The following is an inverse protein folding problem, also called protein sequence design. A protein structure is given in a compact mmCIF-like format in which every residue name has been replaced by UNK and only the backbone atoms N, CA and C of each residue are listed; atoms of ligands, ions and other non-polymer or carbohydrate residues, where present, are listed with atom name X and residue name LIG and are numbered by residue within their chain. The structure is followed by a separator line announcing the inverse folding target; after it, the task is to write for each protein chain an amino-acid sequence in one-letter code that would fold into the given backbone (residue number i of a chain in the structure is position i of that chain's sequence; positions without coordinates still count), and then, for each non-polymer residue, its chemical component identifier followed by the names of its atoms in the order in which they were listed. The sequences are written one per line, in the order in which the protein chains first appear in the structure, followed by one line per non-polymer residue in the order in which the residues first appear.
data_IF_876070713939
#
_entry.id   IF_876070713939
#
_cell.length_a   1.000
_cell.length_b   1.000
_cell.length_c   1.000
_cell.angle_alpha   90.00
_cell.angle_beta   90.00
_cell.angle_gamma   90.00
#
_symmetry.space_group_name_H-M   'P 1'
#
loop_
_entity.id
_entity.type
_entity.pdbx_description
1 polymer ?
#
# COMPACT_ATOMS: atom_id res chain seq x y z
N UNK A 1 35.72 -32.37 -27.49
CA UNK A 1 35.78 -31.26 -26.48
C UNK A 1 36.19 -30.22 -27.11
N UNK A 2 35.53 -29.13 -27.55
CA UNK A 2 35.40 -27.95 -27.90
C UNK A 2 35.23 -27.41 -26.77
N UNK A 3 37.15 -26.32 -26.58
CA UNK A 3 37.27 -25.30 -25.71
C UNK A 3 36.59 -24.86 -25.40
N UNK A 4 37.26 -24.65 -23.51
CA UNK A 4 36.00 -23.80 -22.65
C UNK A 4 36.09 -22.45 -22.96
N UNK A 5 35.66 -21.99 -24.22
CA UNK A 5 35.00 -20.81 -24.70
C UNK A 5 33.53 -20.24 -25.01
N UNK A 6 34.02 -19.47 -24.42
CA UNK A 6 31.75 -18.65 -24.44
C UNK A 6 31.80 -17.87 -25.46
N UNK A 7 30.83 -18.28 -26.54
CA UNK A 7 30.48 -17.85 -27.50
C UNK A 7 29.66 -16.78 -27.51
N UNK A 8 29.75 -15.68 -28.22
CA UNK A 8 28.58 -14.76 -27.98
C UNK A 8 27.30 -14.40 -27.76
N UNK A 9 26.77 -15.66 -28.08
CA UNK A 9 25.33 -16.28 -27.73
C UNK A 9 25.19 -16.56 -26.29
N UNK A 10 26.10 -17.74 -26.16
CA UNK A 10 26.33 -18.26 -24.74
C UNK A 10 27.15 -16.95 -23.68
N UNK A 11 27.19 -15.94 -24.14
CA UNK A 11 27.20 -14.98 -23.08
C UNK A 11 25.87 -13.82 -22.97
N UNK A 12 25.34 -13.65 -23.37
CA UNK A 12 24.32 -13.13 -23.67
C UNK A 12 22.83 -13.85 -23.01
N UNK A 13 22.95 -15.23 -23.24
CA UNK A 13 22.35 -16.49 -22.26
C UNK A 13 22.86 -15.97 -20.98
N UNK A 14 24.25 -15.97 -21.04
CA UNK A 14 24.71 -15.77 -18.63
C UNK A 14 24.09 -14.72 -18.70
N UNK A 15 24.37 -13.24 -19.03
CA UNK A 15 23.61 -12.32 -18.73
C UNK A 15 22.48 -12.09 -18.39
N UNK A 16 21.54 -12.80 -19.54
CA UNK A 16 19.86 -12.78 -19.21
C UNK A 16 19.68 -14.00 -18.35
N UNK A 17 21.00 -14.67 -17.71
CA UNK A 17 20.29 -15.88 -16.84
C UNK A 17 20.33 -15.81 -15.47
N UNK A 18 19.31 -16.45 -14.43
CA UNK A 18 19.63 -16.39 -13.03
C UNK A 18 20.85 -15.96 -12.65
N UNK A 19 21.99 -16.38 -13.29
CA UNK A 19 23.28 -16.32 -12.78
C UNK A 19 23.84 -14.78 -12.75
N UNK A 20 23.25 -14.38 -14.15
CA UNK A 20 23.43 -13.08 -13.88
C UNK A 20 22.74 -11.45 -13.52
N UNK A 21 21.80 -11.94 -12.94
CA UNK A 21 20.81 -11.53 -12.31
C UNK A 21 21.31 -10.60 -11.10
N UNK A 22 20.87 -9.62 -10.36
CA UNK A 22 21.01 -8.76 -9.85
C UNK A 22 20.51 -9.05 -8.73
N UNK A 23 19.36 -9.71 -8.14
CA UNK A 23 18.23 -10.12 -7.35
C UNK A 23 19.13 -11.41 -6.69
N UNK A 24 19.37 -11.74 -5.82
CA UNK A 24 19.94 -13.12 -5.15
C UNK A 24 18.58 -13.89 -5.06
N UNK A 25 18.84 -15.33 -6.03
CA UNK A 25 17.76 -16.20 -6.05
C UNK A 25 16.88 -16.58 -5.14
N UNK A 26 17.83 -16.94 -4.22
CA UNK A 26 17.19 -17.27 -2.87
C UNK A 26 16.05 -16.02 -2.74
N UNK A 27 15.51 -15.16 -2.69
CA UNK A 27 14.41 -13.92 -2.30
C UNK A 27 13.66 -14.05 -3.26
N UNK A 28 13.76 -14.94 -4.57
CA UNK A 28 12.60 -15.11 -5.42
C UNK A 28 11.48 -15.99 -4.97
N UNK A 29 11.89 -16.42 -3.58
CA UNK A 29 11.05 -17.67 -3.42
C UNK A 29 10.89 -16.28 -1.56
N UNK A 30 9.27 -17.30 -1.23
CA UNK A 30 9.06 -16.45 0.27
C UNK A 30 10.72 -17.39 1.57
N UNK A 31 11.22 -16.81 1.64
CA UNK A 31 12.22 -17.16 2.62
C UNK A 31 12.38 -16.03 4.17
N UNK A 32 11.39 -15.38 4.05
CA UNK A 32 11.39 -14.57 5.34
C UNK A 32 10.44 -15.11 6.07
N UNK A 33 10.68 -14.75 7.64
CA UNK A 33 9.87 -15.28 8.62
C UNK A 33 8.53 -14.40 8.61
N UNK A 34 7.27 -15.73 8.30
CA UNK A 34 5.91 -14.89 7.50
C UNK A 34 4.93 -15.29 8.94
N UNK A 35 5.50 -15.82 10.03
CA UNK A 35 5.08 -15.71 11.15
C UNK A 35 4.91 -14.74 12.39
N UNK A 36 5.20 -13.42 12.23
CA UNK A 36 5.38 -12.29 12.99
C UNK A 36 3.62 -12.12 13.18
N UNK A 37 3.41 -10.92 14.20
CA UNK A 37 2.37 -10.04 13.85
C UNK A 37 2.25 -9.58 12.24
N UNK A 38 0.71 -9.32 11.58
CA UNK A 38 0.47 -7.92 10.78
C UNK A 38 1.48 -7.02 11.01
N UNK A 39 1.51 -6.62 11.70
CA UNK A 39 1.82 -4.93 12.17
C UNK A 39 3.61 -4.83 12.41
N UNK A 40 4.49 -6.12 11.80
CA UNK A 40 5.62 -6.27 12.00
C UNK A 40 5.94 -6.25 10.19
N UNK A 41 4.74 -6.19 9.11
CA UNK A 41 5.78 -6.11 7.84
C UNK A 41 5.94 -4.68 6.93
N UNK A 42 6.21 -4.31 5.86
CA UNK A 42 5.70 -3.64 5.01
C UNK A 42 4.64 -4.28 4.31
N UNK A 43 3.69 -3.54 4.28
CA UNK A 43 2.88 -4.48 3.06
C UNK A 43 2.34 -3.63 1.54
N UNK A 44 2.87 -3.72 0.37
CA UNK A 44 2.31 -3.48 -1.08
C UNK A 44 0.99 -3.13 -0.91
N UNK A 45 0.76 -1.43 -1.11
CA UNK A 45 -0.27 -1.06 -0.91
C UNK A 45 -0.46 -0.40 -2.03
N UNK A 46 -2.17 -0.06 -2.57
CA UNK A 46 -2.67 0.86 -3.83
C UNK A 46 -3.56 1.77 -3.51
N UNK A 47 -3.11 2.54 -4.08
CA UNK A 47 -4.10 4.00 -3.78
C UNK A 47 -5.46 4.06 -4.99
N UNK A 48 -6.51 4.58 -4.45
CA UNK A 48 -7.89 4.54 -5.76
C UNK A 48 -7.07 3.34 -6.68
N UNK A 49 -7.20 2.16 -6.04
CA UNK A 49 -6.90 1.30 -6.97
C UNK A 49 -7.45 0.66 -8.48
N UNK A 50 -8.72 0.97 -8.82
CA UNK A 50 -9.43 1.31 -9.40
C UNK A 50 -9.04 2.22 -10.54
N UNK A 51 -8.82 3.29 -10.69
CA UNK A 51 -8.19 4.14 -11.75
C UNK A 51 -7.07 4.03 -12.56
N UNK A 52 -6.87 3.93 -13.52
CA UNK A 52 -6.18 3.67 -14.75
C UNK A 52 -5.19 5.04 -15.36
N UNK A 53 -5.38 6.42 -15.09
CA UNK A 53 -4.91 7.44 -14.84
C UNK A 53 -4.76 8.84 -14.10
N UNK A 54 -5.23 10.00 -14.81
CA UNK A 54 -5.47 11.10 -13.37
C UNK A 54 -6.58 10.84 -12.29
N UNK A 55 -6.74 11.68 -11.40
CA UNK A 55 -7.91 11.58 -10.42
C UNK A 55 -9.16 12.16 -10.79
N UNK A 56 -8.87 12.99 -11.80
CA UNK A 56 -10.50 13.64 -12.15
C UNK A 56 -11.04 13.25 -13.16
N UNK A 57 -10.48 12.87 -14.28
CA UNK A 57 -11.47 12.38 -15.53
C UNK A 57 -10.69 10.78 -15.75
N UNK A 58 -9.97 10.44 -15.13
CA UNK A 58 -9.42 8.91 -15.35
C UNK A 58 -10.65 8.10 -15.46
N UNK A 59 -10.06 6.63 -16.11
CA UNK A 59 -11.15 5.71 -16.29
C UNK A 59 -10.86 4.42 -14.80
N UNK A 60 -11.99 4.47 -14.41
CA UNK A 60 -12.47 3.05 -13.45
C UNK A 60 -12.24 1.86 -14.24
N UNK A 61 -11.48 0.93 -13.22
CA UNK A 61 -11.72 -0.33 -14.29
C UNK A 61 -11.13 -1.41 -13.72
N UNK A 62 -11.76 -2.81 -13.58
CA UNK A 62 -11.26 -3.58 -12.61
C UNK A 62 -10.43 -4.29 -13.18
N UNK A 63 -9.87 -4.23 -14.19
CA UNK A 63 -8.47 -4.77 -14.76
C UNK A 63 -7.24 -4.13 -13.96
N UNK A 64 -7.86 -2.55 -13.33
CA UNK A 64 -6.33 -2.20 -12.47
C UNK A 64 -6.36 -3.14 -11.19
N UNK A 65 -7.30 -3.60 -10.71
CA UNK A 65 -7.23 -4.40 -9.38
C UNK A 65 -6.56 -5.59 -10.42
N UNK A 66 -6.76 -6.24 -11.05
CA UNK A 66 -6.46 -7.38 -11.36
C UNK A 66 -4.55 -7.46 -11.49
N UNK A 67 -3.97 -6.03 -11.75
CA UNK A 67 -2.76 -5.72 -12.55
C UNK A 67 -2.46 -5.25 -11.16
N UNK A 68 -2.75 -4.43 -10.31
CA UNK A 68 -2.12 -4.14 -8.74
C UNK A 68 -1.85 -5.40 -8.26
N UNK A 69 -3.07 -6.47 -8.02
CA UNK A 69 -2.55 -7.38 -7.28
C UNK A 69 -1.88 -8.58 -7.83
N UNK A 70 -1.60 -8.87 -9.64
CA UNK A 70 -0.36 -9.47 -10.29
C UNK A 70 0.72 -8.69 -9.81
N UNK A 71 1.45 -7.62 -9.50
CA UNK A 71 1.95 -7.06 -9.21
C UNK A 71 2.22 -6.57 -8.05
N UNK A 72 1.92 -8.08 -6.82
CA UNK A 72 2.00 -8.29 -5.75
C UNK A 72 1.18 -7.52 -4.53
N UNK A 73 0.94 -6.32 -5.31
CA UNK A 73 0.04 -5.71 -4.07
C UNK A 73 -1.12 -6.39 -2.93
N UNK A 74 -1.07 -6.02 -1.96
CA UNK A 74 -1.98 -6.74 -1.27
C UNK A 74 -3.02 -5.83 -0.34
N UNK A 75 -2.90 -4.50 -0.13
CA UNK A 75 -4.14 -3.80 0.20
C UNK A 75 -4.48 -2.58 -1.27
N UNK A 76 -5.86 -3.30 -1.52
CA UNK A 76 -6.64 -2.43 -2.86
C UNK A 76 -7.53 -1.46 -1.67
N UNK A 77 -8.26 -0.49 -2.60
CA UNK A 77 -8.93 0.60 -2.22
C UNK A 77 -10.08 0.65 -2.84
N UNK A 78 -11.17 0.89 -2.52
CA UNK A 78 -12.87 0.81 -3.03
C UNK A 78 -12.86 2.05 -2.57
N UNK A 79 -13.81 2.90 -3.18
CA UNK A 79 -14.69 4.28 -2.90
C UNK A 79 -15.74 3.96 -3.30
N UNK A 80 -16.67 3.33 -2.54
CA UNK A 80 -18.13 2.83 -2.81
C UNK A 80 -18.65 3.94 -2.24
N UNK A 81 -20.09 4.10 -3.33
CA UNK A 81 -20.28 4.89 -3.79
C UNK A 81 -22.27 4.19 -3.87
N UNK A 82 -23.06 5.30 -3.60
CA UNK A 82 -24.46 4.53 -4.17
C UNK A 82 -24.65 4.47 -5.81
N UNK A 83 -25.33 3.44 -6.32
CA UNK A 83 -25.33 3.36 -7.55
C UNK A 83 -27.04 3.52 -7.83
N UNK A 84 -27.64 2.88 -9.18
CA UNK A 84 -28.60 2.74 -9.31
C UNK A 84 -29.19 1.69 -8.92
N UNK A 85 -30.53 1.08 -9.16
CA UNK A 85 -30.85 -0.20 -9.12
C UNK A 85 -30.69 -0.70 -7.87
N UNK A 86 -30.07 -0.12 -6.78
CA UNK A 86 -29.60 -0.79 -5.69
C UNK A 86 -28.03 -1.55 -5.99
N UNK A 87 -27.73 -1.13 -6.67
CA UNK A 87 -25.84 -1.80 -7.08
C UNK A 87 -25.15 -0.54 -6.41
N UNK A 88 -24.08 -0.78 -5.26
CA UNK A 88 -23.13 -0.22 -5.30
C UNK A 88 -21.99 0.15 -6.34
N UNK A 89 -21.48 1.62 -6.61
CA UNK A 89 -20.66 1.74 -7.70
C UNK A 89 -18.91 2.14 -7.02
N UNK A 90 -18.00 2.11 -7.75
CA UNK A 90 -17.09 2.09 -7.51
C UNK A 90 -16.21 3.30 -8.57
N UNK A 91 -15.97 4.44 -8.00
CA UNK A 91 -15.13 5.71 -8.93
C UNK A 91 -14.70 7.00 -7.82
N UNK A 92 -14.36 7.32 -8.26
CA UNK A 92 -13.65 8.60 -7.23
C UNK A 92 -14.78 9.90 -7.11
N UNK A 93 -15.41 10.21 -6.33
CA UNK A 93 -16.22 10.42 -5.87
C UNK A 93 -16.16 12.12 -6.41
N UNK A 94 -17.19 13.01 -6.84
CA UNK A 94 -17.11 14.32 -7.24
C UNK A 94 -16.18 14.54 -8.37
N UNK A 95 -15.92 13.29 -9.03
CA UNK A 95 -14.65 13.68 -10.13
C UNK A 95 -15.56 12.98 -11.25
N UNK A 96 -15.50 13.29 -12.77
CA UNK A 96 -15.72 12.70 -13.85
C UNK A 96 -15.66 11.50 -14.50
N UNK A 97 -14.21 10.67 -13.60
CA UNK A 97 -14.25 9.61 -13.54
C UNK A 97 -15.29 8.50 -14.25
N UNK A 98 -15.04 7.81 -15.01
CA UNK A 98 -15.75 6.43 -15.17
C UNK A 98 -16.42 5.51 -13.73
N UNK A 99 -17.25 5.04 -14.03
CA UNK A 99 -17.55 4.18 -12.55
C UNK A 99 -18.10 2.72 -13.28
N UNK A 100 -17.65 1.77 -11.85
CA UNK A 100 -17.60 0.62 -12.05
C UNK A 100 -18.37 0.10 -11.14
N UNK A 101 -18.95 -1.10 -11.33
CA UNK A 101 -19.60 -1.95 -10.11
C UNK A 101 -18.85 -2.56 -9.09
N UNK A 102 -19.11 -2.57 -7.70
CA UNK A 102 -18.80 -3.15 -6.49
C UNK A 102 -18.53 -4.77 -6.73
N UNK A 103 -19.86 -5.18 -7.30
CA UNK A 103 -19.48 -6.34 -7.50
C UNK A 103 -18.70 -7.19 -8.33
N UNK A 104 -18.96 -6.34 -9.91
CA UNK A 104 -17.74 -6.75 -11.01
C UNK A 104 -15.91 -6.44 -10.03
N UNK A 105 -16.15 -5.58 -9.08
CA UNK A 105 -14.50 -5.23 -8.47
C UNK A 105 -14.36 -6.96 -7.83
N UNK A 106 -15.24 -7.22 -6.61
CA UNK A 106 -15.21 -8.47 -5.34
C UNK A 106 -14.81 -10.12 -6.57
N UNK A 107 -15.88 -9.57 -7.99
CA UNK A 107 -15.55 -10.94 -8.58
C UNK A 107 -14.04 -10.91 -9.26
N UNK A 108 -13.14 -9.75 -9.68
CA UNK A 108 -11.88 -9.83 -9.81
C UNK A 108 -11.00 -10.27 -8.73
N UNK A 109 -11.42 -9.31 -7.69
CA UNK A 109 -10.67 -9.78 -6.59
C UNK A 109 -10.68 -11.27 -6.02
N UNK A 110 -11.72 -11.56 -6.31
CA UNK A 110 -11.93 -13.32 -5.68
C UNK A 110 -11.09 -14.31 -6.58
N UNK A 111 -11.00 -13.83 -8.39
CA UNK A 111 -10.15 -14.61 -9.29
C UNK A 111 -8.84 -14.38 -9.52
N UNK A 112 -7.89 -13.55 -8.77
CA UNK A 112 -6.89 -12.73 -8.90
C UNK A 112 -6.14 -12.61 -7.64
N UNK A 113 -6.90 -12.28 -6.42
CA UNK A 113 -5.96 -12.20 -4.93
C UNK A 113 -5.32 -13.17 -4.26
N UNK A 114 -5.36 -14.43 -5.13
CA UNK A 114 -4.03 -15.43 -4.72
C UNK A 114 -3.53 -16.13 -5.78
N UNK A 115 -3.25 -15.31 -7.05
CA UNK A 115 -2.52 -16.44 -8.02
C UNK A 115 -1.16 -15.75 -7.67
N UNK A 116 -0.65 -14.42 -7.72
CA UNK A 116 0.85 -14.50 -7.13
C UNK A 116 0.99 -14.29 -6.18
N UNK A 117 0.37 -14.68 -4.86
CA UNK A 117 0.71 -14.96 -3.25
C UNK A 117 -0.33 -15.30 -2.51
N UNK A 118 0.13 -16.23 -1.70
CA UNK A 118 -0.76 -17.09 -0.96
C UNK A 118 -1.32 -15.71 0.24
N UNK A 119 -0.71 -14.90 0.39
CA UNK A 119 -1.18 -14.14 1.60
C UNK A 119 -2.71 -13.11 1.52
N UNK A 120 -2.64 -12.65 2.46
CA UNK A 120 -3.99 -11.83 2.79
C UNK A 120 -3.88 -10.72 1.82
N UNK A 121 -4.78 -10.19 1.66
CA UNK A 121 -5.72 -8.93 0.87
C UNK A 121 -6.17 -8.53 1.94
N UNK A 122 -6.00 -6.91 1.96
CA UNK A 122 -6.98 -5.98 2.39
C UNK A 122 -7.78 -5.70 1.59
N UNK A 123 -8.83 -5.39 1.65
CA UNK A 123 -10.04 -4.49 1.09
C UNK A 123 -10.00 -3.03 2.14
N UNK A 124 -9.45 -2.04 1.73
CA UNK A 124 -9.81 -0.55 2.29
C UNK A 124 -11.08 -0.34 1.74
N UNK A 125 -11.94 -0.03 2.29
CA UNK A 125 -13.22 0.59 1.91
C UNK A 125 -13.54 2.29 2.36
N UNK A 126 -13.88 2.94 1.20
CA UNK A 126 -13.76 4.17 1.78
C UNK A 126 -15.72 4.07 1.40
N UNK A 127 -16.56 4.26 2.07
CA UNK A 127 -17.50 3.90 2.18
C UNK A 127 -18.73 5.34 2.28
N UNK A 128 -19.18 5.50 1.06
CA UNK A 128 -20.37 7.03 0.96
C UNK A 128 -21.85 6.13 0.60
N UNK A 129 -21.76 5.19 0.64
CA UNK A 129 -23.58 4.33 0.38
C UNK A 129 -24.16 4.60 1.73
N UNK A 130 -25.47 4.20 1.61
CA UNK A 130 -26.62 4.44 3.19
C UNK A 130 -26.82 2.84 3.11
N UNK A 131 -27.65 2.59 4.24
CA UNK A 131 -27.53 1.45 4.97
C UNK A 131 -27.61 0.39 4.21
N UNK A 132 -28.84 0.23 3.59
CA UNK A 132 -29.16 -0.02 2.09
C UNK A 132 -28.16 -0.92 1.29
N UNK A 133 -27.53 0.12 0.60
CA UNK A 133 -26.22 -0.52 -0.31
C UNK A 133 -24.87 -0.76 0.82
N UNK A 134 -24.90 -0.64 1.79
CA UNK A 134 -23.94 -1.23 2.24
C UNK A 134 -24.42 -2.68 2.70
N UNK A 135 -25.57 -2.68 3.25
CA UNK A 135 -25.81 -4.84 3.16
C UNK A 135 -25.92 -5.12 1.75
N UNK A 136 -26.21 -4.85 0.61
CA UNK A 136 -25.70 -5.25 -0.63
C UNK A 136 -23.97 -5.36 -0.59
N UNK A 137 -23.51 -4.61 -0.28
CA UNK A 137 -21.63 -4.85 -0.35
C UNK A 137 -21.65 -5.64 0.50
N UNK A 138 -21.55 -6.16 1.81
CA UNK A 138 -21.45 -7.32 2.93
C UNK A 138 -22.14 -8.42 2.32
N UNK A 139 -23.92 -8.16 1.39
CA UNK A 139 -23.85 -9.59 0.50
C UNK A 139 -23.14 -9.84 -0.75
N UNK A 140 -22.12 -9.21 -1.28
CA UNK A 140 -21.50 -9.40 -2.54
C UNK A 140 -20.38 -9.73 -2.20
N UNK A 141 -19.64 -9.30 -1.08
CA UNK A 141 -18.29 -9.96 -0.44
C UNK A 141 -18.33 -11.36 0.01
N UNK A 142 -20.17 -11.45 1.06
CA UNK A 142 -20.03 -12.96 1.36
C UNK A 142 -20.56 -14.19 0.19
N UNK A 143 -21.82 -13.69 -0.36
CA UNK A 143 -21.40 -14.95 -2.01
C UNK A 143 -20.41 -15.08 -2.47
N UNK A 144 -19.21 -13.91 -2.94
CA UNK A 144 -18.29 -14.25 -4.19
C UNK A 144 -17.45 -14.66 -3.64
N UNK A 145 -16.64 -13.87 -2.40
CA UNK A 145 -15.52 -14.44 -2.01
C UNK A 145 -15.87 -15.62 -1.13
N UNK A 146 -16.84 -15.84 -0.41
CA UNK A 146 -17.59 -17.00 0.58
C UNK A 146 -16.60 -17.33 1.68
N UNK A 147 -15.48 -18.42 1.53
CA UNK A 147 -14.49 -18.80 2.84
C UNK A 147 -12.98 -18.17 2.62
N UNK A 148 -13.10 -17.18 1.34
CA UNK A 148 -11.88 -16.69 1.78
C UNK A 148 -12.22 -15.13 2.58
N UNK A 149 -13.65 -14.90 3.05
CA UNK A 149 -13.80 -13.50 3.42
C UNK A 149 -13.79 -14.02 5.26
N UNK A 150 -12.53 -13.15 5.49
CA UNK A 150 -12.37 -13.29 6.51
C UNK A 150 -13.82 -12.74 7.56
N UNK A 151 -14.75 -13.22 8.56
CA UNK A 151 -15.56 -12.45 9.10
C UNK A 151 -15.59 -12.58 10.92
N UNK A 152 -14.78 -13.90 11.39
CA UNK A 152 -14.65 -13.90 12.91
C UNK A 152 -13.08 -13.89 12.82
N UNK A 153 -13.00 -13.32 14.28
CA UNK A 153 -11.35 -13.98 15.02
C UNK A 153 -10.60 -15.31 14.50
N UNK A 154 -9.44 -15.73 13.95
CA UNK A 154 -9.14 -17.14 14.30
C UNK A 154 -9.46 -17.21 15.35
N UNK A 155 -9.36 -18.65 15.39
CA UNK A 155 -9.97 -19.19 16.74
C UNK A 155 -8.07 -19.73 17.31
N UNK A 156 -8.16 -19.10 18.87
CA UNK A 156 -7.06 -19.31 19.25
C UNK A 156 -6.17 -17.88 19.21
N UNK A 157 -6.33 -16.68 18.95
CA UNK A 157 -5.99 -15.85 18.57
C UNK A 157 -5.60 -14.68 19.78
N UNK A 158 -4.69 -14.63 20.08
CA UNK A 158 -4.79 -13.76 21.55
C UNK A 158 -5.49 -11.77 21.11
N UNK A 159 -6.51 -12.14 21.31
CA UNK A 159 -6.94 -10.63 21.42
C UNK A 159 -6.01 -9.68 21.52
N UNK A 160 -4.83 -9.21 22.22
CA UNK A 160 -4.13 -8.51 21.90
C UNK A 160 -2.92 -8.19 20.81
N UNK A 161 -2.93 -9.27 19.83
CA UNK A 161 -2.04 -9.44 19.38
C UNK A 161 -2.35 -9.51 17.69
N UNK A 162 -1.89 -8.74 16.67
CA UNK A 162 -2.82 -9.20 15.10
C UNK A 162 -1.93 -10.80 14.69
N UNK A 163 -2.91 -11.09 14.30
CA UNK A 163 -2.06 -12.26 13.69
C UNK A 163 -1.32 -12.16 12.25
N UNK A 164 -0.76 -13.34 11.98
CA UNK A 164 0.16 -13.10 11.13
C UNK A 164 -0.12 -13.49 9.62
N UNK A 165 0.67 -13.21 8.53
CA UNK A 165 0.43 -13.26 7.46
C UNK A 165 0.21 -15.23 7.11
N UNK A 166 1.30 -15.61 7.68
CA UNK A 166 1.04 -17.31 7.83
C UNK A 166 -0.53 -17.65 8.13
N UNK A 167 -0.80 -17.33 9.33
CA UNK A 167 -2.37 -17.74 9.59
C UNK A 167 -3.44 -17.05 9.25
N UNK A 168 -3.02 -15.95 8.18
CA UNK A 168 -4.40 -15.47 7.61
C UNK A 168 -4.07 -15.61 5.36
N UNK A 169 -3.54 -17.22 5.39
CA UNK A 169 -3.47 -17.46 3.99
C UNK A 169 -4.56 -17.91 3.34
N UNK A 170 -4.64 -17.27 1.94
CA UNK A 170 -6.06 -17.75 1.54
C UNK A 170 -6.83 -16.86 1.65
N UNK A 171 -7.30 -15.58 2.69
CA UNK A 171 -8.01 -14.41 3.43
C UNK A 171 -7.76 -13.35 2.72
N UNK A 172 -9.17 -12.70 3.06
CA UNK A 172 -9.33 -11.41 2.56
C UNK A 172 -10.22 -10.81 3.80
N UNK A 173 -9.38 -9.62 4.17
CA UNK A 173 -10.02 -8.51 4.93
C UNK A 173 -10.39 -7.49 4.62
N UNK A 174 -11.62 -7.18 5.25
CA UNK A 174 -11.54 -5.81 5.55
C UNK A 174 -11.25 -4.53 6.23
N UNK A 175 -11.06 -3.24 5.47
CA UNK A 175 -10.68 -2.43 6.42
C UNK A 175 -11.93 -1.62 6.19
N UNK A 176 -12.48 -1.13 7.21
CA UNK A 176 -13.37 0.01 7.27
C UNK A 176 -14.09 0.29 8.46
N UNK A 177 -14.90 1.68 8.67
CA UNK A 177 -16.01 1.46 10.06
C UNK A 177 -16.00 0.32 10.60
N UNK A 178 -16.46 0.35 12.14
CA UNK A 178 -17.25 -0.89 13.10
C UNK A 178 -18.01 -0.01 13.45
N UNK A 179 -19.25 -0.52 14.06
CA UNK A 179 -19.76 -0.18 15.13
C UNK A 179 -19.42 -0.32 16.24
N UNK A 180 -19.65 0.61 17.10
CA UNK A 180 -19.02 0.63 18.74
C UNK A 180 -19.47 -0.73 19.08
N UNK A 181 -19.11 -1.51 19.52
CA UNK A 181 -19.72 -2.82 20.63
C UNK A 181 -20.37 -2.45 22.27
N UNK A 182 -21.09 -2.71 22.26
CA UNK A 182 -22.28 -2.36 23.77
C UNK A 182 -21.99 -2.18 25.04
N UNK A 183 -20.56 -2.81 24.88
CA UNK A 183 -19.99 -2.99 26.44
C UNK A 183 -18.21 -1.66 26.39
N UNK A 184 -18.25 -1.25 25.42
CA UNK A 184 -17.32 -0.40 25.24
C UNK A 184 -17.63 1.16 25.92
N UNK A 185 -16.70 1.61 26.72
CA UNK A 185 -17.49 3.34 26.95
C UNK A 185 -17.26 4.19 25.86
N UNK A 186 -18.36 4.92 25.65
CA UNK A 186 -18.13 6.02 24.34
C UNK A 186 -16.41 6.96 24.75
N UNK A 187 -15.51 6.48 23.74
CA UNK A 187 -14.58 7.22 23.71
C UNK A 187 -14.89 9.18 23.91
N UNK A 188 -14.25 9.52 25.39
CA UNK A 188 -14.41 11.11 25.34
C UNK A 188 -13.25 11.23 24.28
N UNK A 189 -13.48 11.74 23.30
CA UNK A 189 -12.53 12.50 22.40
C UNK A 189 -12.15 13.83 23.40
N UNK A 190 -11.06 13.56 24.08
CA UNK A 190 -10.86 15.10 24.70
C UNK A 190 -9.38 15.97 24.25
N UNK A 191 -9.49 15.50 22.69
CA UNK A 191 -8.81 16.37 21.75
C UNK A 191 -9.44 17.58 21.59
N UNK A 192 -9.21 18.86 21.17
CA UNK A 192 -10.17 19.76 20.69
C UNK A 192 -8.94 19.57 18.86
N UNK A 193 -9.39 19.26 18.02
CA UNK A 193 -8.84 19.14 16.53
C UNK A 193 -8.12 19.84 16.33
N UNK A 194 -6.44 19.51 15.56
CA UNK A 194 -6.05 20.94 15.33
C UNK A 194 -6.26 21.55 14.69
N UNK A 195 -6.55 23.04 14.87
CA UNK A 195 -6.96 24.34 13.48
C UNK A 195 -6.21 23.89 11.85
N UNK A 196 -5.16 23.59 12.71
CA UNK A 196 -4.85 22.53 10.72
C UNK A 196 -5.20 21.78 10.07
N UNK A 197 -6.05 20.70 11.32
CA UNK A 197 -6.82 19.46 10.90
C UNK A 197 -8.12 19.79 9.95
N UNK A 198 -8.97 21.06 11.14
CA UNK A 198 -9.99 21.66 10.52
C UNK A 198 -9.87 22.54 8.91
N UNK A 199 -8.97 23.06 9.05
CA UNK A 199 -8.34 23.37 7.28
C UNK A 199 -8.57 22.31 6.58
N UNK A 200 -7.67 21.05 6.65
CA UNK A 200 -7.47 20.34 5.56
C UNK A 200 -8.90 19.45 5.43
N UNK A 201 -9.75 19.37 6.39
CA UNK A 201 -11.09 18.92 6.64
C UNK A 201 -11.88 20.25 5.89
N UNK A 202 -11.93 21.31 6.11
CA UNK A 202 -12.04 22.75 5.00
C UNK A 202 -11.72 22.61 3.58
N UNK A 203 -10.70 22.55 3.14
CA UNK A 203 -10.65 22.37 2.01
C UNK A 203 -10.66 21.10 1.10
N UNK A 204 -10.94 20.00 1.89
CA UNK A 204 -11.91 18.93 1.57
C UNK A 204 -13.31 18.99 1.34
N UNK A 205 -13.85 19.60 2.16
CA UNK A 205 -15.02 20.37 2.98
C UNK A 205 -15.56 21.47 1.69
N UNK A 206 -14.58 22.18 1.30
CA UNK A 206 -14.91 23.56 0.22
C UNK A 206 -15.69 22.81 -1.25
N UNK A 207 -14.97 21.73 -1.21
CA UNK A 207 -15.96 21.20 -2.52
C UNK A 207 -17.20 20.66 -2.42
N UNK A 208 -17.30 20.59 -0.68
CA UNK A 208 -18.46 19.48 -0.14
C UNK A 208 -19.25 20.20 0.31
N UNK A 209 -19.39 21.94 0.60
CA UNK A 209 -20.88 22.23 1.00
C UNK A 209 -22.17 22.11 0.53
N UNK A 210 -22.28 21.49 -0.71
CA UNK A 210 -23.73 21.00 -1.04
C UNK A 210 -24.11 19.99 -0.39
N UNK A 211 -23.51 19.04 0.33
CA UNK A 211 -23.57 17.54 0.17
C UNK A 211 -23.63 17.24 2.25
N UNK A 212 -24.09 18.38 3.29
CA UNK A 212 -23.81 18.42 4.35
C UNK A 212 -25.39 17.46 5.11
N UNK A 213 -26.33 17.29 4.03
CA UNK A 213 -27.77 16.98 4.51
C UNK A 213 -27.56 15.20 4.47
N UNK A 214 -27.14 14.99 3.13
CA UNK A 214 -26.82 13.71 3.39
C UNK A 214 -25.50 13.37 3.90
N UNK A 215 -24.79 13.66 4.64
CA UNK A 215 -23.67 12.98 5.45
C UNK A 215 -24.27 12.52 6.86
N UNK A 216 -25.54 13.01 7.44
CA UNK A 216 -26.05 12.61 8.08
C UNK A 216 -26.08 10.77 8.52
N UNK A 217 -26.35 10.70 7.35
CA UNK A 217 -27.00 9.22 7.21
C UNK A 217 -25.53 8.02 6.66
N UNK A 218 -24.93 8.86 5.60
CA UNK A 218 -23.61 8.37 5.62
C UNK A 218 -22.85 7.95 6.91
N UNK A 219 -22.80 8.72 8.08
CA UNK A 219 -22.04 8.18 9.11
C UNK A 219 -22.63 6.63 9.87
N UNK A 220 -23.89 6.55 9.10
CA UNK A 220 -24.22 5.13 10.00
C UNK A 220 -23.40 3.44 9.21
N UNK A 221 -23.12 2.82 10.12
CA UNK A 221 -22.35 1.46 9.72
C UNK A 221 -23.52 0.18 9.36
N UNK A 222 -23.74 0.25 8.49
CA UNK A 222 -24.60 -1.35 8.22
C UNK A 222 -24.00 -2.07 9.08
N UNK A 223 -24.70 -3.05 10.12
CA UNK A 223 -24.14 -4.02 10.80
C UNK A 223 -23.91 -5.27 10.27
N UNK A 224 -24.15 -5.65 8.87
CA UNK A 224 -23.88 -6.67 8.05
C UNK A 224 -22.07 -6.53 7.43
N UNK A 225 -22.20 -5.29 7.08
CA UNK A 225 -20.88 -4.70 6.77
C UNK A 225 -20.22 -4.62 8.50
N UNK A 226 -20.15 -4.15 8.68
CA UNK A 226 -19.46 -4.07 10.34
C UNK A 226 -19.13 -5.31 10.84
N UNK A 227 -19.66 -6.33 10.58
CA UNK A 227 -19.12 -7.77 11.14
C UNK A 227 -18.21 -8.15 10.22
N UNK A 228 -18.35 -7.50 9.10
CA UNK A 228 -16.96 -8.02 8.29
C UNK A 228 -15.34 -7.42 8.92
N UNK A 229 -15.63 -6.09 9.55
CA UNK A 229 -14.32 -5.81 9.74
C UNK A 229 -13.94 -6.21 11.36
N UNK A 230 -12.66 -7.02 11.07
CA UNK A 230 -12.10 -8.14 12.06
C UNK A 230 -10.85 -7.40 12.80
N UNK A 231 -9.91 -7.75 11.97
CA UNK A 231 -8.07 -6.96 12.08
C UNK A 231 -7.85 -5.41 11.73
N UNK A 232 -8.89 -4.58 11.25
CA UNK A 232 -8.33 -3.14 10.60
C UNK A 232 -9.62 -2.68 10.48
N UNK A 233 -10.43 -2.41 11.68
CA UNK A 233 -11.31 -1.26 11.77
C UNK A 233 -10.41 0.01 11.62
N UNK A 234 -11.08 0.85 10.97
CA UNK A 234 -10.74 2.12 10.37
C UNK A 234 -11.17 3.24 11.45
N UNK A 235 -10.27 4.02 11.98
CA UNK A 235 -10.92 4.85 13.53
C UNK A 235 -9.91 6.31 13.35
N UNK A 236 -10.90 7.11 13.57
CA UNK A 236 -9.82 8.42 13.86
C UNK A 236 -8.35 8.31 14.89
N UNK A 237 -7.37 9.00 14.21
CA UNK A 237 -6.36 8.68 15.05
C UNK A 237 -6.49 9.39 16.62
N UNK A 238 -5.65 9.08 17.52
CA UNK A 238 -6.48 9.68 18.67
C UNK A 238 -4.96 10.29 19.11
N UNK A 239 -3.47 10.53 18.61
CA UNK A 239 -2.90 10.88 18.86
C UNK A 239 -2.14 9.53 19.67
N UNK A 240 -0.52 9.78 19.45
CA UNK A 240 1.01 9.05 19.60
C UNK A 240 0.49 8.80 21.08
N UNK A 241 0.75 9.75 22.13
CA UNK A 241 0.71 9.62 23.50
C UNK A 241 -0.77 9.10 23.53
N UNK A 242 -1.83 8.43 23.59
CA UNK A 242 -3.16 7.89 23.79
C UNK A 242 -3.02 6.56 23.28
N UNK A 243 -2.41 6.62 22.06
CA UNK A 243 -2.16 5.19 21.42
C UNK A 243 -1.13 4.36 22.27
N UNK A 244 -0.36 4.87 22.18
CA UNK A 244 0.14 4.26 23.05
C UNK A 244 0.23 3.59 24.39
N UNK A 245 -0.46 4.40 24.89
CA UNK A 245 -0.81 4.30 26.71
C UNK A 245 -2.17 3.02 26.33
N UNK A 246 -2.83 3.15 25.33
CA UNK A 246 -3.70 2.11 24.63
C UNK A 246 -3.76 1.55 23.51
N UNK A 247 -3.18 0.78 23.59
CA UNK A 247 -2.68 -0.34 22.30
C UNK A 247 -3.89 -1.11 21.40
N UNK A 248 -4.77 -0.91 20.58
CA UNK A 248 -5.56 -1.22 19.96
C UNK A 248 -4.77 -1.91 18.84
N UNK A 249 -4.42 -3.71 18.90
CA UNK A 249 -3.71 -3.96 17.72
C UNK A 249 -5.18 -3.88 16.50
N UNK A 250 -6.13 -3.99 16.57
CA UNK A 250 -7.36 -4.08 15.21
C UNK A 250 -7.60 -2.97 14.87
N UNK A 251 -7.41 -1.70 15.47
CA UNK A 251 -7.81 -0.35 14.93
C UNK A 251 -6.94 0.14 13.93
N UNK A 252 -7.31 0.69 13.18
CA UNK A 252 -6.17 1.14 11.90
C UNK A 252 -6.37 3.23 11.39
N UNK A 253 -5.34 3.82 11.73
CA UNK A 253 -5.17 5.06 11.88
C UNK A 253 -4.98 5.23 9.94
N UNK A 254 -5.63 5.93 9.58
CA UNK A 254 -5.30 6.62 7.94
C UNK A 254 -4.62 8.22 8.16
N UNK A 255 -3.71 8.50 7.11
CA UNK A 255 -2.67 9.53 7.73
C UNK A 255 -3.06 9.99 6.45
N UNK A 256 -2.96 11.31 5.82
CA UNK A 256 -2.40 11.80 4.29
C UNK A 256 -0.84 11.92 4.53
N UNK A 257 -0.09 12.23 3.37
CA UNK A 257 1.51 12.11 2.85
C UNK A 257 1.69 13.27 4.33
N UNK A 258 1.18 14.05 4.28
CA UNK A 258 1.28 15.82 4.83
C UNK A 258 1.62 15.68 6.48
N UNK A 259 0.52 15.02 6.85
CA UNK A 259 0.45 14.54 8.18
C UNK A 259 1.38 13.69 8.56
N UNK A 260 1.44 12.23 7.70
CA UNK A 260 2.60 11.68 8.00
C UNK A 260 3.53 11.97 8.15
N UNK A 261 4.29 13.41 7.85
CA UNK A 261 5.32 13.70 7.70
C UNK A 261 5.66 14.60 8.80
N UNK A 262 3.90 15.34 9.14
CA UNK A 262 4.33 16.26 10.46
C UNK A 262 4.45 15.14 11.74
N UNK A 263 3.73 14.20 11.73
CA UNK A 263 4.36 13.10 12.79
C UNK A 263 5.74 12.51 13.16
N UNK A 264 6.02 12.25 11.85
CA UNK A 264 7.75 11.79 11.65
C UNK A 264 8.62 13.14 11.98
N UNK A 265 8.55 14.16 12.06
CA UNK A 265 9.06 15.24 12.26
C UNK A 265 8.99 15.52 13.74
N UNK A 266 7.59 15.63 14.00
CA UNK A 266 6.85 16.04 15.64
C UNK A 266 7.74 15.18 16.74
N UNK A 267 7.64 13.26 16.16
CA UNK A 267 8.21 12.34 16.93
C UNK A 267 8.22 11.25 16.55
N UNK A 268 9.37 11.34 15.36
CA UNK A 268 9.33 9.86 14.79
C UNK A 268 9.41 8.74 15.63
N UNK A 269 9.83 8.54 16.81
CA UNK A 269 10.52 7.25 17.58
C UNK A 269 9.09 6.93 17.80
N UNK A 270 7.53 7.61 18.86
CA UNK A 270 6.77 7.37 19.16
C UNK A 270 5.88 6.77 18.43
N UNK A 271 6.30 7.41 16.45
CA UNK A 271 5.22 6.61 15.63
C UNK A 271 5.90 5.46 15.37
N UNK A 272 7.44 5.00 15.35
CA UNK A 272 7.70 3.82 15.10
C UNK A 272 7.40 2.99 16.18
N UNK A 273 7.16 3.37 17.57
CA UNK A 273 6.93 2.26 18.59
C UNK A 273 5.41 2.09 18.10
N UNK A 274 4.36 3.04 17.77
CA UNK A 274 2.72 2.44 17.12
C UNK A 274 2.85 1.98 16.28
N UNK A 275 3.56 1.89 15.23
CA UNK A 275 3.93 1.22 14.06
C UNK A 275 4.68 -0.52 14.40
N UNK A 276 4.67 -0.69 15.06
CA UNK A 276 5.65 -1.74 15.76
C UNK A 276 4.14 -2.38 16.39
N UNK A 277 3.40 -1.99 16.72
CA UNK A 277 1.97 -2.39 17.62
C UNK A 277 0.52 -2.43 16.88
N UNK A 278 0.62 -1.94 16.04
CA UNK A 278 -0.96 -1.08 15.03
C UNK A 278 -0.42 -0.72 13.92
N UNK A 279 -1.71 -0.94 12.94
CA UNK A 279 -1.69 -0.68 11.26
C UNK A 279 -1.56 0.50 11.21
N UNK A 280 -1.25 1.66 10.58
CA UNK A 280 -1.34 2.73 9.75
C UNK A 280 -1.23 2.51 8.45
N UNK A 281 -1.95 3.38 7.72
CA UNK A 281 -2.07 3.67 6.06
C UNK A 281 -2.16 5.10 6.12
N UNK A 282 -1.32 5.07 5.19
CA UNK A 282 -0.46 6.49 4.04
C UNK A 282 -0.86 6.66 3.22
N UNK A 283 -1.31 8.15 2.38
CA UNK A 283 -2.09 8.00 0.91
C UNK A 283 -1.83 9.45 0.60
N UNK A 284 -1.66 9.44 -0.72
CA UNK A 284 -1.25 11.08 -1.67
C UNK A 284 -2.36 11.97 -1.02
N UNK A 285 -1.62 13.12 -1.15
CA UNK A 285 -2.57 14.23 -0.76
C UNK A 285 -4.01 14.36 -2.67
N UNK A 286 -5.03 14.68 -1.47
CA UNK A 286 -6.24 14.31 -2.26
C UNK A 286 -6.40 15.31 -3.90
N UNK A 287 -5.57 16.72 -3.27
CA UNK A 287 -5.28 17.86 -5.02
C UNK A 287 -4.14 17.21 -5.26
N UNK A 288 -3.51 15.99 -5.35
CA UNK A 288 -3.12 15.23 -6.66
C UNK A 288 -3.79 14.67 -7.60
N UNK A 289 -4.18 15.68 -8.29
CA UNK A 289 -5.05 15.80 -9.66
C UNK A 289 -4.43 14.78 -10.84
N UNK A 290 -3.14 14.78 -10.91
CA UNK A 290 -1.98 14.18 -11.59
C UNK A 290 -2.01 12.63 -11.36
N UNK A 291 -2.52 12.11 -10.02
CA UNK A 291 -2.11 10.82 -9.79
C UNK A 291 -0.73 10.71 -9.31
N UNK A 292 0.03 11.53 -9.13
CA UNK A 292 1.77 11.83 -8.65
C UNK A 292 1.35 11.11 -7.46
N UNK A 293 2.61 10.04 -6.97
CA UNK A 293 3.52 9.85 -5.92
C UNK A 293 3.74 10.80 -5.07
N UNK A 294 4.17 10.08 -3.63
CA UNK A 294 4.66 11.06 -2.59
C UNK A 294 6.07 9.44 -2.62
N UNK A 295 7.25 9.82 -2.11
CA UNK A 295 8.53 8.98 -1.89
C UNK A 295 8.21 8.48 -0.31
N UNK A 296 7.47 7.08 -0.45
CA UNK A 296 7.57 6.50 0.30
C UNK A 296 8.28 6.08 0.80
N UNK A 297 9.53 5.91 0.99
CA UNK A 297 10.73 5.37 1.84
C UNK A 297 10.90 6.05 3.49
N UNK A 298 10.06 7.56 2.96
CA UNK A 298 10.32 9.09 4.47
C UNK A 298 8.96 7.71 5.45
N UNK A 299 7.88 7.12 4.48
CA UNK A 299 6.62 6.10 5.59
C UNK A 299 7.16 4.73 6.08
N UNK A 300 8.01 4.45 5.42
CA UNK A 300 8.47 2.77 5.51
C UNK A 300 9.74 2.97 6.67
N UNK A 301 10.58 4.02 6.83
CA UNK A 301 11.59 4.65 7.87
C UNK A 301 11.18 4.86 9.24
N UNK A 302 9.36 5.01 9.00
CA UNK A 302 9.02 5.01 10.45
C UNK A 302 7.90 4.29 10.70
N UNK A 303 7.83 2.87 10.01
CA UNK A 303 7.66 1.82 10.29
C UNK A 303 5.82 1.35 9.29
N UNK A 304 5.65 2.62 8.51
CA UNK A 304 4.20 2.26 8.53
C UNK A 304 4.15 1.30 7.63
N UNK A 305 3.33 0.40 7.51
CA UNK A 305 2.83 -0.65 6.42
C UNK A 305 2.09 -0.69 5.33
N UNK A 306 1.09 0.44 5.47
CA UNK A 306 -0.05 0.09 4.76
C UNK A 306 0.60 1.60 3.89
N UNK A 307 1.45 1.48 3.37
CA UNK A 307 1.81 3.00 2.14
C UNK A 307 1.42 2.81 0.97
N UNK A 308 0.07 3.69 0.82
CA UNK A 308 -0.54 3.69 -0.64
C UNK A 308 0.02 4.51 -1.39
N UNK A 309 0.09 3.94 -2.68
CA UNK A 309 0.46 4.78 -3.99
C UNK A 309 -0.56 4.43 -5.16
N UNK A 310 -0.23 5.63 -5.99
CA UNK A 310 -1.14 5.24 -7.04
C UNK A 310 -0.34 4.21 -8.44
N UNK A 311 -0.62 3.28 -8.05
CA UNK A 311 0.21 2.09 -9.06
C UNK A 311 0.18 2.53 -10.80
N UNK A 312 -0.72 2.90 -10.96
CA UNK A 312 -0.90 3.29 -12.68
C UNK A 312 -0.12 4.40 -13.02
N UNK A 313 0.70 5.18 -12.04
CA UNK A 313 1.55 5.97 -12.07
C UNK A 313 3.23 5.78 -11.98
N UNK A 314 4.28 5.63 -13.15
CA UNK A 314 5.56 5.31 -13.22
C UNK A 314 6.03 6.16 -12.24
N UNK A 315 7.21 6.25 -11.92
CA UNK A 315 8.40 6.94 -11.36
C UNK A 315 9.05 6.49 -10.34
N UNK A 316 10.25 7.55 -9.43
CA UNK A 316 10.90 6.78 -8.46
C UNK A 316 10.14 6.18 -7.42
N UNK A 317 8.83 6.73 -7.03
CA UNK A 317 8.49 6.04 -6.20
C UNK A 317 7.80 4.65 -6.30
N UNK A 318 7.29 4.51 -7.45
CA UNK A 318 6.83 3.08 -8.02
C UNK A 318 8.66 2.44 -8.09
N UNK A 319 9.56 2.75 -8.37
CA UNK A 319 10.73 1.54 -8.79
C UNK A 319 11.32 1.74 -7.25
N UNK A 320 11.01 2.59 -5.77
CA UNK A 320 11.18 2.05 -4.79
C UNK A 320 10.46 0.79 -4.42
N UNK A 321 8.77 0.94 -4.89
CA UNK A 321 8.18 0.31 -4.11
C UNK A 321 8.23 -1.11 -5.12
N UNK A 322 8.64 -1.23 -6.28
CA UNK A 322 8.65 -2.12 -6.92
C UNK A 322 10.01 -3.14 -6.30
N UNK A 323 10.89 -1.85 -6.07
CA UNK A 323 12.43 -3.12 -5.42
C UNK A 323 12.40 -3.34 -3.87
N UNK A 324 11.33 -2.26 -3.21
CA UNK A 324 10.90 -3.23 -1.68
C UNK A 324 10.10 -4.29 -1.79
N UNK A 325 9.61 -4.58 -2.62
CA UNK A 325 8.58 -6.07 -2.84
C UNK A 325 8.79 -6.71 -3.86
N UNK A 326 10.21 -6.99 -4.67
CA UNK A 326 10.90 -7.92 -5.65
C UNK A 326 11.16 -9.12 -4.41
N UNK A 327 11.96 -8.97 -3.41
CA UNK A 327 12.27 -9.78 -2.44
C UNK A 327 11.17 -11.16 -2.28
N UNK A 328 11.75 -11.75 -1.14
CA UNK A 328 10.83 -12.59 -0.72
C UNK A 328 9.46 -12.93 -1.30
N UNK A 329 9.20 -13.56 -2.56
CA UNK A 329 8.71 -14.16 -3.79
C UNK A 329 8.39 -13.18 -4.53
N UNK A 330 7.91 -11.86 -3.88
CA UNK A 330 7.24 -10.79 -4.56
C UNK A 330 5.87 -11.30 -4.28
N UNK A 331 5.71 -11.04 -2.45
CA UNK A 331 4.79 -12.17 -1.90
C UNK A 331 3.47 -10.85 -1.67
N UNK A 332 4.60 -9.45 -1.72
CA UNK A 332 3.48 -8.26 -1.45
C UNK A 332 3.93 -7.98 0.39
N UNK A 333 4.20 -8.69 0.98
CA UNK A 333 4.84 -8.53 2.41
C UNK A 333 6.52 -8.64 2.78
N UNK A 334 7.23 -7.77 3.35
CA UNK A 334 8.27 -7.79 3.75
C UNK A 334 8.51 -7.58 5.14
N UNK A 335 9.23 -8.40 5.83
CA UNK A 335 9.75 -8.36 7.00
C UNK A 335 10.07 -6.97 7.59
N UNK A 336 9.80 -5.93 8.48
CA UNK A 336 10.42 -4.72 8.78
C UNK A 336 11.69 -4.84 9.65
N UNK A 337 12.73 -4.96 9.84
CA UNK A 337 13.66 -4.60 10.34
C UNK A 337 13.58 -5.10 11.84
N UNK A 338 14.32 -5.63 13.14
CA UNK A 338 14.50 -5.49 13.69
C UNK A 338 14.20 -4.47 14.75
N UNK A 339 14.70 -3.00 14.21
CA UNK A 339 14.68 -1.25 15.37
C UNK A 339 13.42 -1.02 14.96
N UNK A 340 12.87 -1.71 13.78
CA UNK A 340 11.27 -1.26 13.31
C UNK A 340 10.30 -1.90 13.87
N UNK A 341 10.26 -3.15 14.44
CA UNK A 341 9.33 -3.91 15.30
C UNK A 341 9.94 -4.18 16.64
N UNK A 342 10.67 -4.13 17.08
CA UNK A 342 10.86 -3.70 18.58
C UNK A 342 11.67 -2.20 18.99
N UNK A 343 11.33 -1.29 18.81
CA UNK A 343 12.19 0.08 19.24
C UNK A 343 12.40 -0.06 21.09
N UNK A 344 13.44 0.54 21.52
CA UNK A 344 14.87 0.70 20.51
C UNK A 344 15.49 -0.69 20.21
N UNK A 345 15.55 -0.48 18.64
CA UNK A 345 16.55 -1.89 18.97
C UNK A 345 18.08 -1.78 18.67
N UNK A 346 18.76 -2.73 19.56
CA UNK A 346 20.19 -2.75 19.33
C UNK A 346 20.84 -2.49 17.87
N UNK A 347 21.83 -1.49 17.70
CA UNK A 347 22.70 -1.68 16.46
C UNK A 347 22.75 -1.29 14.93
N UNK A 348 22.76 -0.16 14.44
CA UNK A 348 23.23 0.15 13.42
C UNK A 348 24.48 -0.73 13.34
N UNK A 349 24.17 -1.81 11.92
CA UNK A 349 25.59 -2.35 11.54
C UNK A 349 25.12 -1.36 10.51
N UNK A 350 26.64 -1.09 10.14
CA UNK A 350 27.39 -0.50 8.99
C UNK A 350 27.03 -1.30 7.89
N UNK A 351 26.40 -1.22 7.08
CA UNK A 351 26.86 -1.83 5.19
C UNK A 351 27.99 -1.08 4.55
N UNK A 352 28.93 -1.65 4.29
CA UNK A 352 29.53 -1.41 3.22
C UNK A 352 29.04 -1.75 1.48
N UNK A 353 28.24 -1.01 0.87
CA UNK A 353 27.48 -1.66 -0.43
C UNK A 353 28.65 -0.84 -1.80
N UNK A 354 29.46 -1.86 -2.35
CA UNK A 354 30.26 -1.96 -3.63
C UNK A 354 29.63 -2.00 -4.68
N UNK A 355 29.29 -1.41 -5.51
CA UNK A 355 28.35 -1.64 -6.95
C UNK A 355 29.60 -1.11 -7.80
N UNK A 356 29.65 -2.29 -8.75
CA UNK A 356 30.56 -2.18 -9.91
C UNK A 356 29.64 -2.22 -11.39
N UNK A 357 30.15 -0.83 -12.07
CA UNK A 357 28.98 -0.93 -13.32
C UNK A 357 29.82 -1.75 -14.37
N UNK A 358 29.22 -2.51 -14.70
CA UNK A 358 29.83 -3.64 -15.73
C UNK A 358 29.80 -3.51 -17.14
N UNK A 359 28.78 -3.42 -17.55
CA UNK A 359 28.41 -3.34 -18.79
C UNK A 359 27.03 -2.48 -19.06
N UNK A 360 26.62 -2.05 -20.46
CA UNK A 360 25.10 -1.57 -20.40
C UNK A 360 24.94 -1.73 -21.83
N UNK A 361 23.88 -2.30 -22.30
CA UNK A 361 24.05 -3.04 -24.19
C UNK A 361 22.67 -2.71 -24.47
N UNK A 362 22.82 -2.22 -25.42
CA UNK A 362 21.44 -1.98 -26.67
C UNK A 362 20.28 -0.87 -25.82
N UNK A 363 20.89 -0.09 -25.40
CA UNK A 363 20.39 1.16 -24.22
C UNK A 363 19.50 1.73 -25.42
N UNK A 364 18.29 2.06 -25.25
CA UNK A 364 17.05 2.46 -26.10
C UNK A 364 17.37 4.06 -26.31
N UNK A 365 17.60 4.71 -27.48
CA UNK A 365 17.82 6.30 -27.51
C UNK A 365 16.22 6.69 -27.53
N UNK A 366 15.90 7.86 -26.16
CA UNK A 366 15.01 8.49 -25.50
C UNK A 366 14.75 9.58 -26.48
N UNK A 367 15.47 10.22 -26.97
CA UNK A 367 15.11 11.13 -27.93
C UNK A 367 15.35 10.99 -29.48
N UNK A 368 14.33 10.88 -30.21
CA UNK A 368 14.45 10.70 -31.99
C UNK A 368 14.78 11.86 -33.10
N UNK A 369 14.27 12.88 -32.21
CA UNK A 369 14.63 13.93 -32.66
C UNK A 369 15.89 14.32 -33.68
N UNK A 370 16.94 13.74 -33.12
CA UNK A 370 18.33 13.89 -33.87
C UNK A 370 18.62 12.63 -34.15
N UNK A 371 18.58 12.57 -35.81
CA UNK A 371 18.41 11.86 -36.36
C UNK A 371 20.18 10.76 -36.37
N UNK A 372 20.77 11.51 -36.12
CA UNK A 372 22.68 11.10 -35.88
C UNK A 372 23.38 10.75 -34.81
N UNK A 373 22.79 11.19 -33.98
CA UNK A 373 23.99 10.83 -32.20
C UNK A 373 23.69 9.22 -32.13
N UNK A 374 24.57 8.82 -31.48
CA UNK A 374 24.32 7.64 -30.82
C UNK A 374 24.04 8.06 -29.73
N UNK A 375 23.73 7.33 -28.40
CA UNK A 375 23.60 7.56 -26.65
C UNK A 375 24.64 7.39 -26.48
N UNK A 376 24.07 9.07 -25.38
CA UNK A 376 25.56 9.25 -24.16
C UNK A 376 25.53 8.80 -23.01
N UNK A 377 25.44 7.20 -22.68
CA UNK A 377 25.07 6.50 -21.41
C UNK A 377 25.87 7.32 -20.15
N UNK A 378 25.17 7.38 -18.94
CA UNK A 378 25.89 6.79 -17.77
C UNK A 378 24.86 6.39 -16.70
N UNK A 379 25.20 5.75 -15.74
CA UNK A 379 25.06 4.97 -14.83
C UNK A 379 25.15 6.12 -13.33
N UNK A 380 23.75 6.31 -12.85
CA UNK A 380 23.62 6.83 -11.13
C UNK A 380 22.86 5.93 -10.68
N UNK A 381 23.96 5.59 -8.92
CA UNK A 381 23.46 4.89 -8.64
C UNK A 381 22.61 5.36 -7.46
N UNK A 382 21.49 5.39 -6.85
CA UNK A 382 21.41 6.04 -5.99
C UNK A 382 21.02 5.11 -4.24
N UNK A 383 21.10 5.81 -2.83
CA UNK A 383 20.64 4.84 -2.06
C UNK A 383 19.55 5.84 -1.44
N UNK A 384 18.45 5.19 -0.91
CA UNK A 384 17.63 5.51 -0.33
C UNK A 384 17.18 5.35 0.68
N UNK A 385 16.94 5.90 1.92
CA UNK A 385 16.57 5.82 3.55
C UNK A 385 16.39 6.67 4.40
N UNK A 386 17.12 6.83 5.57
CA UNK A 386 17.01 7.34 6.90
C UNK A 386 18.13 8.33 5.81
N UNK A 387 17.86 9.97 6.49
CA UNK A 387 18.57 11.34 5.88
C UNK A 387 19.87 10.74 5.55
N UNK A 388 20.63 9.93 7.02
CA UNK A 388 22.10 9.97 6.93
C UNK A 388 22.53 9.07 6.26
N UNK A 389 21.27 7.66 5.55
CA UNK A 389 22.56 7.01 4.39
C UNK A 389 21.99 7.12 3.30
N UNK A 390 20.84 8.32 2.91
CA UNK A 390 21.10 8.66 1.44
C UNK A 390 22.44 9.01 0.72
N UNK A 391 22.19 8.30 -0.49
CA UNK A 391 23.76 8.54 -0.91
C UNK A 391 23.24 8.75 -2.67
N UNK A 392 24.38 9.71 -3.62
CA UNK A 392 23.98 9.14 -4.87
C UNK A 392 25.52 9.36 -5.32
N UNK A 393 26.28 8.58 -6.87
CA UNK A 393 26.92 8.37 -7.10
C UNK A 393 26.58 8.41 -8.54
N UNK A 394 27.46 8.91 -9.54
CA UNK A 394 27.22 8.95 -10.94
C UNK A 394 28.51 8.71 -11.75
N UNK A 395 28.58 7.78 -12.82
CA UNK A 395 29.47 7.54 -13.73
C UNK A 395 29.89 8.90 -14.79
N UNK A 396 31.01 8.94 -15.03
CA UNK A 396 31.01 9.84 -16.33
C UNK A 396 29.93 9.43 -17.33
N UNK A 397 30.26 10.35 -17.91
CA UNK A 397 28.68 10.24 -19.60
C UNK A 397 29.72 9.59 -20.34
N UNK A 398 29.81 8.43 -20.98
CA UNK A 398 30.55 8.04 -22.41
C UNK A 398 29.89 8.36 -23.70
N UNK A 399 30.68 9.49 -24.24
CA UNK A 399 30.76 9.88 -25.64
C UNK A 399 30.20 9.20 -26.70
N UNK A 400 29.04 9.24 -27.74
CA UNK A 400 29.28 8.77 -28.99
C UNK A 400 29.34 6.87 -28.86
N UNK A 401 28.81 6.29 -27.76
CA UNK A 401 28.85 5.35 -27.40
C UNK A 401 27.57 3.98 -27.69
#
# INVERSE_FOLDING_TARGET
RQQDLMMLDGFMMYLLSAAGDILNQEHTKVHQDMSQPLCHYFISSSHNTYLTRNQVGGTSSTEAYVRALMAGCRCVELDCWEGSDGEPIVYHGHTLTSKILFRDVIESIRDYAFKQSPYPVILSLENHCGLEQQATMAHHMKAILGDMLLTQPLEGQDPHELPSPEQLKGKVLVKGKKLPEPWHEPRSVTSLPDPEEEEEEEEEDEENLQDRSNQRDAAQVAPELSAMVVYCQAVPFPGLAHALRHPRPCEVSSFSERKARKLIKEDGLALVRYNAQQLSRVYPLGLKMTSSNYNPQEMWNAGCQLVALNFQTPGCAMDLNAGRFLGNGRCGYVLKPPCLRCPPGEGTHRLALHVRVISAQQLPKLNQEKGSSIVDPFVRVEIHGVPNDCARQQTRHKLNN
#
